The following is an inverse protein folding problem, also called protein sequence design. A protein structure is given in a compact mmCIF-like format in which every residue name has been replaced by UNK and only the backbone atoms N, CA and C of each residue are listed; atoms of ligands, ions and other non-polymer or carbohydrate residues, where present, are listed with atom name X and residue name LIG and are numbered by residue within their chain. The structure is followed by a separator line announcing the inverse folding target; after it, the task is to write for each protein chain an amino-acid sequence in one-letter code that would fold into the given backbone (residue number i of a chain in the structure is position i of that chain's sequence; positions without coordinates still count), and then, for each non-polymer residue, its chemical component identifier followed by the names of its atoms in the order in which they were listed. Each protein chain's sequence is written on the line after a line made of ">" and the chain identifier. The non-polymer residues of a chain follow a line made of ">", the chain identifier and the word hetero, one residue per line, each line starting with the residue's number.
data_IF_305168948225
#
_entry.id   IF_305168948225
#
_cell.length_a   1.000
_cell.length_b   1.000
_cell.length_c   1.000
_cell.angle_alpha   90.00
_cell.angle_beta   90.00
_cell.angle_gamma   90.00
#
_symmetry.space_group_name_H-M   'P 1'
#
loop_
_entity.id
_entity.type
_entity.pdbx_description
1 polymer ?
#
# COMPACT_ATOMS: atom_id res chain seq x y z
N UNK A 1 -14.08 3.91 -22.44
CA UNK A 1 -12.73 3.35 -22.41
C UNK A 1 -11.90 4.21 -22.53
N UNK A 2 -11.88 5.13 -23.64
CA UNK A 2 -11.01 6.08 -24.22
C UNK A 2 -11.33 7.62 -23.07
N UNK A 3 -12.42 7.27 -22.64
CA UNK A 3 -12.30 9.10 -21.50
C UNK A 3 -11.79 8.76 -20.59
N UNK A 4 -11.81 7.58 -19.64
CA UNK A 4 -11.56 7.29 -18.62
C UNK A 4 -9.67 7.40 -18.78
N UNK A 5 -9.32 6.96 -19.77
CA UNK A 5 -7.67 7.23 -19.89
C UNK A 5 -7.33 8.73 -19.72
N UNK A 6 -8.13 9.40 -20.33
CA UNK A 6 -8.33 11.16 -20.05
C UNK A 6 -8.43 11.44 -18.97
N UNK A 7 -9.06 10.99 -18.28
CA UNK A 7 -9.22 11.84 -16.74
C UNK A 7 -8.21 11.17 -15.82
N UNK A 8 -7.82 9.91 -15.98
CA UNK A 8 -6.70 9.31 -15.67
C UNK A 8 -5.06 10.26 -15.91
N UNK A 9 -5.12 10.68 -17.04
CA UNK A 9 -3.90 11.19 -17.65
C UNK A 9 -3.85 12.83 -16.92
N UNK A 10 -4.92 13.37 -17.08
CA UNK A 10 -5.22 14.58 -16.53
C UNK A 10 -4.94 14.72 -15.20
N UNK A 11 -5.50 13.88 -14.41
CA UNK A 11 -5.29 14.02 -12.86
C UNK A 11 -3.38 13.61 -12.92
N UNK A 12 -3.02 12.39 -13.53
CA UNK A 12 -1.77 12.53 -12.69
C UNK A 12 -0.62 13.67 -13.63
N UNK A 13 -1.27 14.71 -14.64
CA UNK A 13 -0.56 15.82 -14.84
C UNK A 13 -0.94 16.84 -13.54
N UNK A 14 -1.53 17.09 -13.41
CA UNK A 14 -1.94 17.90 -12.53
C UNK A 14 -1.29 17.85 -11.06
N UNK A 15 -1.01 16.73 -10.55
CA UNK A 15 0.05 16.50 -9.48
C UNK A 15 1.38 16.79 -9.43
N UNK A 16 2.18 16.24 -10.77
CA UNK A 16 3.71 16.48 -11.14
C UNK A 16 3.54 18.10 -11.06
N UNK A 17 2.83 19.30 -11.39
CA UNK A 17 3.57 20.47 -11.80
C UNK A 17 3.55 21.09 -10.00
N UNK A 18 3.26 20.97 -8.99
CA UNK A 18 2.83 21.88 -7.26
C UNK A 18 4.06 21.07 -6.57
N UNK A 19 5.08 20.65 -7.07
CA UNK A 19 5.98 19.96 -5.84
C UNK A 19 7.28 20.22 -5.99
N UNK A 20 7.61 21.61 -6.39
CA UNK A 20 9.18 22.72 -6.44
C UNK A 20 9.29 23.13 -5.48
N UNK A 21 9.49 21.93 -3.83
CA UNK A 21 9.66 22.97 -2.66
C UNK A 21 9.90 21.95 -2.03
N UNK A 22 11.60 21.79 -1.88
CA UNK A 22 12.67 21.18 -0.66
C UNK A 22 11.87 19.84 0.48
N UNK A 23 11.27 18.66 -0.44
CA UNK A 23 10.83 18.03 0.24
C UNK A 23 11.59 16.75 -0.55
N UNK A 24 11.39 15.44 0.30
CA UNK A 24 12.16 14.01 0.04
C UNK A 24 11.41 13.38 -0.60
N UNK A 25 11.50 13.50 -2.04
CA UNK A 25 10.36 11.83 -2.96
C UNK A 25 11.01 10.91 -2.71
N UNK A 26 10.06 10.06 -2.07
CA UNK A 26 10.20 8.40 -1.82
C UNK A 26 10.32 7.85 -2.87
N UNK A 27 10.55 6.36 -2.92
CA UNK A 27 9.84 5.34 -3.55
C UNK A 27 9.61 4.27 -2.68
N UNK A 28 8.68 3.69 -1.97
CA UNK A 28 8.95 2.43 -1.34
C UNK A 28 8.09 1.32 -1.80
N UNK A 29 9.34 0.43 -1.13
CA UNK A 29 8.46 -1.27 -1.84
C UNK A 29 8.34 -2.09 -0.08
N UNK A 30 6.96 -2.41 -0.07
CA UNK A 30 6.54 -3.14 1.28
C UNK A 30 6.36 -4.66 0.64
N UNK A 31 6.29 -5.81 1.49
CA UNK A 31 5.96 -6.78 1.98
C UNK A 31 5.15 -7.00 3.07
N UNK A 32 4.14 -7.80 3.01
CA UNK A 32 3.19 -8.11 4.32
C UNK A 32 2.72 -9.61 4.26
N UNK A 33 2.91 -10.06 5.60
CA UNK A 33 1.95 -11.54 5.89
C UNK A 33 0.83 -10.27 6.57
N UNK A 34 -0.22 -10.90 6.37
CA UNK A 34 -1.82 -10.52 6.48
C UNK A 34 -1.97 -11.71 6.94
N UNK A 35 -3.12 -12.00 8.64
CA UNK A 35 -3.55 -12.83 9.66
C UNK A 35 -4.38 -13.95 8.39
N UNK A 36 -4.96 -13.32 7.51
CA UNK A 36 -5.67 -14.59 6.66
C UNK A 36 -5.06 -15.34 5.81
N UNK A 37 -3.36 -15.55 6.24
CA UNK A 37 -2.92 -16.47 5.17
C UNK A 37 -2.95 -16.02 3.62
N UNK A 38 -3.04 -14.85 3.95
CA UNK A 38 -2.49 -13.76 2.77
C UNK A 38 -1.48 -13.52 2.47
N UNK A 39 -0.35 -12.98 1.49
CA UNK A 39 0.85 -12.26 1.32
C UNK A 39 0.30 -10.88 0.25
N UNK A 40 0.84 -9.45 1.10
CA UNK A 40 0.74 -8.62 0.62
C UNK A 40 2.04 -7.77 -0.35
N UNK A 41 1.80 -6.93 -1.23
CA UNK A 41 3.07 -7.12 -1.96
C UNK A 41 2.72 -4.64 -1.98
N UNK A 42 3.32 -3.80 -2.11
CA UNK A 42 3.28 -2.46 -2.11
C UNK A 42 3.89 -2.02 -2.73
N UNK A 43 3.83 -1.34 -3.80
CA UNK A 43 4.84 -0.11 -4.65
C UNK A 43 4.23 1.16 -4.11
N UNK A 44 4.85 1.80 -3.69
CA UNK A 44 4.29 3.51 -3.96
C UNK A 44 5.47 4.73 -4.02
N UNK A 45 4.96 5.95 -4.17
CA UNK A 45 5.78 7.07 -4.50
C UNK A 45 5.16 7.80 -3.25
N UNK A 46 6.21 7.62 -2.04
CA UNK A 46 5.80 8.79 -1.10
C UNK A 46 6.44 10.50 -0.95
N UNK A 47 5.55 11.35 -1.11
CA UNK A 47 5.97 12.78 -0.85
C UNK A 47 6.01 13.51 0.33
N UNK A 48 7.02 13.50 0.94
CA UNK A 48 7.70 13.33 2.13
C UNK A 48 7.66 15.08 2.57
N UNK A 49 6.51 15.83 3.23
CA UNK A 49 6.57 17.35 3.64
C UNK A 49 7.27 17.64 4.64
N UNK A 50 7.11 18.86 5.17
CA UNK A 50 8.09 19.30 6.32
C UNK A 50 7.24 18.61 7.94
N UNK A 51 8.04 18.15 8.32
CA UNK A 51 7.51 17.42 9.84
C UNK A 51 7.13 15.98 9.26
N UNK A 52 7.81 15.19 8.80
CA UNK A 52 7.54 14.54 8.45
C UNK A 52 6.28 13.72 8.51
N UNK A 53 5.30 14.30 7.71
CA UNK A 53 3.93 14.50 7.15
C UNK A 53 4.06 14.15 6.04
N UNK A 54 3.51 12.79 5.25
CA UNK A 54 3.73 12.35 4.14
C UNK A 54 2.26 12.12 3.11
N UNK A 55 2.07 12.04 1.42
CA UNK A 55 1.34 11.66 1.22
C UNK A 55 1.86 10.84 -0.06
N UNK A 56 1.47 9.33 0.30
CA UNK A 56 1.47 8.39 -0.73
C UNK A 56 0.45 7.80 -1.37
N UNK A 57 1.13 7.64 -2.91
CA UNK A 57 0.17 6.81 -4.02
C UNK A 57 0.88 5.76 -4.33
N UNK A 58 0.24 4.54 -3.95
CA UNK A 58 0.45 3.58 -4.19
C UNK A 58 -0.19 2.46 -5.16
N UNK A 59 0.28 1.20 -5.42
CA UNK A 59 -0.40 0.14 -5.81
C UNK A 59 -0.17 -1.02 -5.13
N UNK A 60 -1.02 -1.87 -4.84
CA UNK A 60 -1.21 -2.57 -4.13
C UNK A 60 -1.17 -3.77 -4.97
N UNK A 61 -0.83 -5.30 -4.30
CA UNK A 61 -0.97 -6.43 -4.95
C UNK A 61 -1.36 -7.76 -3.84
N UNK A 62 -2.54 -8.17 -3.59
CA UNK A 62 -2.81 -9.08 -2.37
C UNK A 62 -3.53 -10.31 -3.05
N UNK A 63 -2.15 -11.74 -1.92
CA UNK A 63 -2.54 -12.77 -2.90
C UNK A 63 -3.11 -13.71 -1.61
N UNK A 64 -4.16 -14.47 -1.49
CA UNK A 64 -4.73 -15.09 -0.49
C UNK A 64 -4.92 -16.93 -1.00
N UNK A 65 -4.10 -17.48 -0.46
CA UNK A 65 -4.39 -19.03 -0.61
C UNK A 65 -5.49 -19.62 0.18
N UNK A 66 -5.84 -20.20 -0.96
CA UNK A 66 -7.02 -21.31 0.04
C UNK A 66 -6.35 -22.45 0.17
N UNK A 67 -7.11 -23.46 0.84
CA UNK A 67 -6.96 -24.55 1.35
C UNK A 67 -7.41 -25.79 -0.19
N UNK A 68 -6.90 -26.58 -0.22
CA UNK A 68 -7.70 -27.78 -1.15
C UNK A 68 -8.81 -28.17 -0.60
N UNK A 69 -9.80 -28.48 -1.26
CA UNK A 69 -10.95 -28.83 -0.68
C UNK A 69 -10.62 -30.23 -0.59
N UNK A 70 -9.61 -31.07 -1.50
CA UNK A 70 -9.55 -32.63 -1.74
C UNK A 70 -8.40 -32.99 -0.36
N UNK A 71 -7.83 -32.30 0.23
CA UNK A 71 -6.68 -32.78 0.75
C UNK A 71 -6.39 -32.10 1.96
N UNK A 72 -6.95 -30.71 1.93
CA UNK A 72 -7.15 -30.00 3.25
C UNK A 72 -5.64 -29.27 3.21
N UNK A 73 -4.66 -29.12 2.17
CA UNK A 73 -3.74 -28.47 2.37
C UNK A 73 -3.35 -27.38 0.71
N UNK A 74 -2.46 -26.77 1.12
CA UNK A 74 -2.09 -25.83 -0.12
C UNK A 74 -1.46 -26.27 -1.33
N UNK A 75 -1.71 -26.90 -1.95
CA UNK A 75 -1.25 -27.37 -3.51
C UNK A 75 -1.06 -26.70 -4.27
N UNK A 76 0.13 -26.66 -5.35
CA UNK A 76 0.25 -25.87 -6.66
C UNK A 76 -0.95 -25.40 -7.31
N UNK A 77 -1.60 -26.53 -7.71
CA UNK A 77 -2.92 -26.09 -7.89
C UNK A 77 -4.07 -25.25 -7.54
N UNK A 78 -4.40 -25.34 -5.92
CA UNK A 78 -4.33 -23.78 -4.95
C UNK A 78 -4.09 -22.88 -5.32
N UNK A 79 -2.58 -22.79 -5.24
CA UNK A 79 -2.16 -21.51 -5.52
C UNK A 79 -2.43 -20.78 -6.54
N UNK A 80 -2.33 -21.18 -7.95
CA UNK A 80 -3.01 -20.66 -8.95
C UNK A 80 -4.31 -20.22 -8.85
N UNK A 81 -5.41 -20.80 -8.42
CA UNK A 81 -6.97 -20.97 -8.10
C UNK A 81 -7.11 -19.64 -7.12
N UNK A 82 -5.64 -19.19 -6.24
CA UNK A 82 -6.33 -18.23 -5.41
C UNK A 82 -6.91 -17.11 -5.41
N UNK A 83 -7.40 -16.69 -4.60
CA UNK A 83 -8.11 -15.33 -4.95
C UNK A 83 -7.07 -14.21 -4.87
N UNK A 84 -7.24 -13.00 -5.80
CA UNK A 84 -5.91 -12.46 -6.04
C UNK A 84 -7.06 -10.75 -5.96
N UNK A 85 -6.43 -9.81 -5.27
CA UNK A 85 -6.32 -8.39 -5.66
C UNK A 85 -5.58 -7.41 -5.81
N UNK A 86 -5.86 -6.59 -6.92
CA UNK A 86 -5.07 -5.36 -7.00
C UNK A 86 -5.38 -4.62 -6.77
N UNK A 87 -5.07 -3.46 -6.75
CA UNK A 87 -5.70 -1.63 -6.25
C UNK A 87 -4.53 -0.70 -6.55
N UNK A 88 -5.18 0.07 -6.96
CA UNK A 88 -3.98 1.50 -6.83
C UNK A 88 -4.95 2.83 -5.64
N UNK A 89 -4.25 3.47 -5.20
CA UNK A 89 -4.77 4.05 -4.16
C UNK A 89 -4.20 5.43 -3.32
N UNK A 90 -4.13 6.34 -2.67
CA UNK A 90 -3.67 7.18 -2.11
C UNK A 90 -3.68 7.23 -0.66
N UNK A 91 -2.86 7.78 0.19
CA UNK A 91 -2.44 7.67 1.89
C UNK A 91 -2.34 9.01 2.30
N UNK A 92 -2.68 9.55 3.07
CA UNK A 92 -2.44 10.99 3.46
C UNK A 92 -1.47 9.69 5.06
N UNK A 93 -0.05 10.07 5.79
CA UNK A 93 0.27 9.94 6.99
C UNK A 93 0.90 10.85 7.45
N UNK A 94 -0.21 11.58 8.33
CA UNK A 94 0.30 12.49 9.27
C UNK A 94 1.41 11.72 10.60
N UNK A 95 2.47 12.65 10.62
CA UNK A 95 3.38 12.35 11.46
C UNK A 95 2.75 12.05 12.98
N UNK A 96 3.09 11.56 13.80
CA UNK A 96 2.47 11.27 15.50
C UNK A 96 3.52 11.10 16.15
N UNK A 97 4.88 11.19 15.90
CA UNK A 97 5.44 10.79 16.97
C UNK A 97 7.02 10.65 15.80
N UNK A 98 7.75 11.41 16.88
CA UNK A 98 9.58 12.09 16.20
C UNK A 98 10.23 11.92 17.01
N UNK A 99 11.05 11.12 16.52
CA UNK A 99 12.53 10.40 17.68
C UNK A 99 13.99 11.45 16.19
N UNK A 100 14.82 10.78 17.19
CA UNK A 100 16.24 11.59 15.75
C UNK A 100 16.46 11.05 14.70
N UNK A 101 16.39 9.49 14.82
CA UNK A 101 16.77 9.13 13.67
C UNK A 101 15.34 8.18 12.68
N UNK A 102 14.32 8.50 13.18
CA UNK A 102 13.28 7.33 13.50
C UNK A 102 11.58 8.27 13.45
N UNK A 103 10.51 7.66 13.03
CA UNK A 103 9.32 8.65 13.12
C UNK A 103 8.32 7.38 13.09
N UNK A 104 7.11 8.19 13.70
CA UNK A 104 6.07 7.19 13.16
C UNK A 104 4.66 7.94 12.68
N UNK A 105 4.40 7.39 11.73
CA UNK A 105 3.25 8.08 10.81
C UNK A 105 2.06 7.05 10.94
N UNK A 106 0.68 8.09 11.29
CA UNK A 106 -0.52 6.94 11.21
C UNK A 106 -1.05 7.21 9.86
N UNK A 107 -1.46 5.82 8.83
CA UNK A 107 -1.89 6.15 6.89
C UNK A 107 -3.26 5.84 7.35
N UNK A 108 -3.77 6.43 6.53
CA UNK A 108 -5.20 6.88 6.00
C UNK A 108 -5.13 7.19 4.61
N UNK A 109 -5.68 6.13 3.94
CA UNK A 109 -5.98 6.34 2.81
C UNK A 109 -7.41 5.40 2.06
N UNK A 110 -7.56 5.32 0.91
CA UNK A 110 -8.42 4.70 -0.09
C UNK A 110 -7.56 4.11 -1.33
N UNK A 111 -8.21 3.00 -1.90
CA UNK A 111 -8.07 2.34 -2.89
C UNK A 111 -9.34 2.24 -3.54
N UNK A 112 -8.64 2.04 -4.94
CA UNK A 112 -10.39 0.96 -6.43
C UNK A 112 -9.01 0.05 -6.85
N UNK A 113 -9.72 -1.08 -7.20
CA UNK A 113 -8.80 -1.89 -7.75
C UNK A 113 -10.10 -3.04 -8.06
N UNK A 114 -9.52 -4.62 -8.20
CA UNK A 114 -10.38 -5.03 -8.78
C UNK A 114 -9.81 -6.55 -7.90
N UNK A 115 -10.74 -8.03 -8.03
CA UNK A 115 -10.66 -8.72 -7.84
C UNK A 115 -10.65 -10.04 -8.62
N UNK A 116 -10.19 -8.96 -9.94
CA UNK A 116 -10.68 -10.10 -11.48
C UNK A 116 -11.87 -10.07 -11.92
N UNK A 117 -13.21 -10.50 -11.14
CA UNK A 117 -14.49 -10.33 -11.52
C UNK A 117 -14.73 -9.65 -10.77
N UNK A 118 -14.87 -8.34 -9.80
CA UNK A 118 -15.37 -7.42 -9.33
C UNK A 118 -14.68 -6.37 -9.04
N UNK A 119 -15.12 -5.00 -9.23
CA UNK A 119 -14.67 -4.00 -8.56
C UNK A 119 -14.85 -3.83 -7.07
N UNK A 120 -13.39 -3.43 -6.68
CA UNK A 120 -13.57 -3.59 -5.17
C UNK A 120 -12.90 -1.80 -4.94
N UNK A 121 -13.43 -1.50 -3.71
CA UNK A 121 -13.05 -0.05 -3.18
C UNK A 121 -12.10 -0.55 -1.53
N UNK A 122 -11.11 0.33 -1.56
CA UNK A 122 -10.91 -0.51 -0.12
C UNK A 122 -10.24 1.27 0.06
N UNK A 123 -10.71 1.11 1.85
CA UNK A 123 -10.22 2.04 3.04
C UNK A 123 -8.66 1.68 4.03
N UNK A 124 -8.01 2.18 3.68
CA UNK A 124 -6.80 1.73 4.63
C UNK A 124 -6.41 2.48 6.04
N UNK A 125 -6.33 1.89 6.75
CA UNK A 125 -5.85 2.90 8.06
C UNK A 125 -4.51 1.71 8.96
N UNK A 126 -3.46 2.53 9.41
CA UNK A 126 -2.53 1.31 9.83
C UNK A 126 -1.63 2.53 10.52
N UNK A 127 -1.04 2.24 11.13
CA UNK A 127 0.47 2.73 11.76
C UNK A 127 1.92 2.54 11.41
N UNK A 128 2.47 3.09 10.61
CA UNK A 128 3.93 2.97 9.88
C UNK A 128 4.67 3.45 10.66
N UNK A 129 5.93 2.79 11.22
CA UNK A 129 7.35 3.16 11.86
C UNK A 129 8.49 3.27 10.89
N UNK A 130 9.30 4.24 10.95
CA UNK A 130 10.47 4.80 9.88
C UNK A 130 11.50 4.73 10.34
N UNK A 131 12.67 4.26 10.16
CA UNK A 131 13.70 4.25 10.50
C UNK A 131 14.47 4.85 9.40
N UNK A 132 15.47 6.56 9.48
CA UNK A 132 16.51 7.11 8.38
C UNK A 132 17.86 6.29 8.80
N UNK A 133 18.41 5.89 7.75
CA UNK A 133 19.49 5.37 7.36
C UNK A 133 20.54 6.53 6.35
N UNK A 134 21.82 5.92 7.44
CA UNK A 134 23.12 6.99 7.14
C UNK A 134 22.73 7.70 5.47
N UNK A 135 22.71 7.10 4.14
CA UNK A 135 22.82 7.31 2.88
C UNK A 135 21.40 7.38 2.29
N UNK A 136 20.52 8.37 3.31
CA UNK A 136 19.29 8.75 2.59
C UNK A 136 18.16 7.54 2.74
N UNK A 137 18.36 6.31 2.50
CA UNK A 137 17.28 4.98 3.00
C UNK A 137 16.58 4.93 4.31
N UNK A 138 15.58 4.53 3.91
CA UNK A 138 14.64 3.93 5.13
C UNK A 138 14.09 2.56 4.83
N UNK A 139 14.17 2.28 6.20
CA UNK A 139 13.67 1.34 6.41
C UNK A 139 11.93 1.27 7.13
N UNK A 140 11.20 0.68 7.05
CA UNK A 140 9.72 0.58 7.75
C UNK A 140 9.42 -0.63 7.88
N UNK A 141 8.11 -0.61 9.53
CA UNK A 141 7.68 -1.57 9.19
C UNK A 141 5.94 -0.99 9.35
N UNK A 142 5.44 -1.77 9.25
CA UNK A 142 3.62 -0.94 9.29
C UNK A 142 2.50 -1.92 9.70
N UNK A 143 1.67 -1.60 11.20
CA UNK A 143 0.93 -2.19 10.84
C UNK A 143 -0.45 -1.87 10.28
N UNK A 144 -1.25 -2.59 9.89
CA UNK A 144 -2.34 -1.88 8.99
C UNK A 144 -3.98 -2.85 8.79
N UNK A 145 -4.77 -2.03 8.89
CA UNK A 145 -5.95 -2.47 8.93
C UNK A 145 -6.81 -1.98 7.05
N UNK A 146 -7.20 -3.46 6.37
CA UNK A 146 -7.85 -2.88 4.93
C UNK A 146 -9.27 -3.13 5.26
N UNK A 147 -10.47 -2.37 4.55
CA UNK A 147 -11.55 -2.72 4.76
C UNK A 147 -12.07 -2.65 3.25
N UNK A 148 -12.23 -3.95 2.67
CA UNK A 148 -12.45 -4.26 1.30
C UNK A 148 -13.75 -4.13 1.06
N UNK A 149 -14.66 -3.22 0.01
CA UNK A 149 -16.44 -2.87 -0.33
C UNK A 149 -16.03 -3.45 -1.79
N UNK A 150 -17.39 -4.13 -2.25
CA UNK A 150 -18.40 -4.91 -1.80
C UNK A 150 -17.81 -6.75 -1.26
N UNK A 151 -16.60 -6.59 -1.05
CA UNK A 151 -15.78 -7.97 -0.62
C UNK A 151 -16.59 -8.66 0.71
N UNK A 152 -17.75 -9.96 0.38
CA UNK A 152 -18.00 -10.41 1.51
C UNK A 152 -17.13 -11.42 2.17
N UNK A 153 -16.10 -12.24 1.19
CA UNK A 153 -15.37 -12.75 1.36
C UNK A 153 -13.92 -12.60 2.22
N UNK A 154 -13.75 -11.44 2.35
CA UNK A 154 -12.74 -10.48 2.83
C UNK A 154 -12.57 -9.50 3.02
N UNK A 155 -13.46 -8.84 3.55
CA UNK A 155 -13.86 -7.73 4.14
C UNK A 155 -13.51 -6.83 4.65
N UNK A 156 -12.05 -7.58 5.55
CA UNK A 156 -11.03 -6.88 6.91
C UNK A 156 -9.91 -7.67 6.53
N UNK A 157 -8.84 -6.98 5.76
CA UNK A 157 -7.55 -7.68 5.85
C UNK A 157 -6.56 -6.70 7.15
N UNK A 158 -6.18 -7.76 8.24
CA UNK A 158 -5.19 -6.98 9.27
C UNK A 158 -3.67 -7.77 9.23
N UNK A 159 -2.65 -6.46 9.26
CA UNK A 159 -1.45 -7.49 9.11
C UNK A 159 -0.18 -6.55 9.04
N UNK A 160 0.63 -7.07 9.07
CA UNK A 160 2.26 -6.42 9.30
C UNK A 160 2.96 -6.58 7.87
N UNK A 161 3.62 -4.86 7.82
CA UNK A 161 3.78 -5.20 6.07
C UNK A 161 5.57 -4.70 6.75
N UNK A 162 6.72 -5.50 6.34
CA UNK A 162 8.04 -4.81 6.09
C UNK A 162 8.32 -3.66 5.05
N UNK A 163 9.21 -2.81 4.89
CA UNK A 163 9.81 -2.34 3.95
C UNK A 163 10.81 -1.74 3.34
N UNK A 164 11.23 -0.89 2.46
CA UNK A 164 12.35 0.05 2.22
C UNK A 164 11.74 1.26 1.59
N UNK A 165 12.02 2.53 1.61
CA UNK A 165 12.44 3.92 1.15
C UNK A 165 13.62 4.10 0.78
N UNK A 166 13.63 4.24 -0.54
CA UNK A 166 14.51 4.59 -1.80
C UNK A 166 14.20 6.34 -1.78
N UNK A 167 15.26 7.26 -1.57
CA UNK A 167 14.73 8.51 -1.84
C UNK A 167 15.16 8.45 -3.27
N UNK A 168 14.51 9.28 -4.08
CA UNK A 168 14.59 9.67 -5.72
C UNK A 168 15.02 11.12 -5.35
N UNK A 169 15.86 11.34 -6.33
CA UNK A 169 16.46 12.99 -6.42
C UNK A 169 15.73 13.35 -7.05
#
# INVERSE_FOLDING_TARGET
>A
MKKLFAIIAILGSISLSSFAQSHSDRVTFGVGLLYERGLDATLACEHETKYHNAWEYFVNGYLKWDECESCGHVCPESFWKNYRTWGVGVAYKPCVWRGRNNHGNLRIGASAGSNTDKFLGGIHVGYEHNYALRNGWGLYWQAKCDLMLPDRKDLFRTGVTLGFKIPTR
#
